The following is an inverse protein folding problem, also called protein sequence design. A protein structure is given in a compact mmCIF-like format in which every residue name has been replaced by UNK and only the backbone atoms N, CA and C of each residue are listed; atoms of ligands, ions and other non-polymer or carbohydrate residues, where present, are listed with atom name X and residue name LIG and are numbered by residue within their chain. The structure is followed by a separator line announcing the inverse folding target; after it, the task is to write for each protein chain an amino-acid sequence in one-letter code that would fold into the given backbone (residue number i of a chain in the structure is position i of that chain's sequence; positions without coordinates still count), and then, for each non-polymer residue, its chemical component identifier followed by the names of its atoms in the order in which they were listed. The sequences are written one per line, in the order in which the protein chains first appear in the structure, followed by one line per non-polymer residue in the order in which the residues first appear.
data_IF_793418414042
#
_entry.id   IF_793418414042
#
_cell.length_a   1.000
_cell.length_b   1.000
_cell.length_c   1.000
_cell.angle_alpha   90.00
_cell.angle_beta   90.00
_cell.angle_gamma   90.00
#
_symmetry.space_group_name_H-M   'P 1'
#
loop_
_entity.id
_entity.type
_entity.pdbx_description
1 polymer ?
#
# COMPACT_ATOMS: atom_id res chain seq x y z
N UNK A 1 4.62 -39.85 38.63
CA UNK A 1 3.28 -40.70 37.14
C UNK A 1 2.56 -41.62 38.06
N UNK A 2 0.97 -41.09 37.45
CA UNK A 2 0.09 -41.18 38.28
C UNK A 2 -0.69 -42.32 37.28
N UNK A 3 -0.67 -43.03 37.17
CA UNK A 3 -2.06 -44.46 37.37
C UNK A 3 -2.40 -44.24 35.28
N UNK A 4 -1.49 -44.55 34.41
CA UNK A 4 -1.28 -44.98 32.81
C UNK A 4 -2.10 -44.28 31.98
N UNK A 5 -2.89 -42.62 32.42
CA UNK A 5 -3.72 -41.95 31.44
C UNK A 5 -2.90 -40.77 30.93
N UNK A 6 -3.10 -40.61 29.46
CA UNK A 6 -2.28 -39.80 28.84
C UNK A 6 -3.13 -38.52 29.09
N UNK A 7 -2.69 -37.07 29.50
CA UNK A 7 -3.20 -36.20 28.98
C UNK A 7 -2.83 -35.48 27.58
N UNK A 8 -3.73 -35.21 27.22
CA UNK A 8 -3.43 -34.61 26.28
C UNK A 8 -4.12 -32.84 25.92
N UNK A 9 -2.60 -31.98 25.82
CA UNK A 9 -3.59 -30.44 25.71
C UNK A 9 -3.02 -29.95 24.61
N UNK A 10 -4.16 -29.28 23.83
CA UNK A 10 -4.10 -28.88 22.59
C UNK A 10 -4.84 -27.27 22.45
N UNK A 11 -4.33 -26.03 21.78
CA UNK A 11 -4.90 -24.63 21.21
C UNK A 11 -4.69 -24.63 20.00
N UNK A 12 -5.88 -23.71 19.13
CA UNK A 12 -6.11 -23.29 17.76
C UNK A 12 -5.79 -21.81 18.48
N UNK A 13 -4.18 -21.38 17.07
CA UNK A 13 -4.59 -19.74 16.61
C UNK A 13 -5.39 -20.12 15.37
N UNK A 14 -6.19 -18.84 15.65
CA UNK A 14 -6.79 -18.61 14.31
C UNK A 14 -5.50 -17.04 13.30
N UNK A 15 -5.40 -17.83 12.02
CA UNK A 15 -4.50 -16.73 11.53
C UNK A 15 -5.22 -15.97 10.25
N UNK A 16 -6.20 -16.68 9.57
CA UNK A 16 -7.76 -15.53 9.09
C UNK A 16 -8.59 -16.05 9.05
N UNK A 17 -9.43 -14.77 8.95
CA UNK A 17 -11.18 -14.65 9.12
C UNK A 17 -11.05 -14.49 7.65
N UNK A 18 -12.44 -15.01 7.42
CA UNK A 18 -13.25 -14.92 6.54
C UNK A 18 -14.51 -13.37 6.78
N UNK A 19 -14.39 -12.58 6.06
CA UNK A 19 -15.19 -11.94 6.00
C UNK A 19 -16.33 -11.63 5.48
N UNK A 20 -17.48 -10.94 5.86
CA UNK A 20 -18.94 -11.27 5.37
C UNK A 20 -19.18 -10.71 3.92
N UNK A 21 -18.08 -9.70 3.21
CA UNK A 21 -17.52 -10.01 1.65
C UNK A 21 -16.97 -10.63 1.03
N UNK A 22 -16.59 -12.05 1.68
CA UNK A 22 -16.06 -12.93 0.70
C UNK A 22 -14.22 -12.59 0.93
N UNK A 23 -13.77 -12.12 1.67
CA UNK A 23 -12.65 -11.43 1.57
C UNK A 23 -11.71 -12.06 2.75
N UNK A 24 -10.56 -13.07 2.28
CA UNK A 24 -9.89 -13.19 3.47
C UNK A 24 -8.76 -12.61 3.61
N UNK A 25 -8.92 -12.45 5.40
CA UNK A 25 -8.28 -11.30 6.38
C UNK A 25 -7.44 -12.09 7.16
N UNK A 26 -6.42 -11.50 7.34
CA UNK A 26 -5.22 -12.09 8.36
C UNK A 26 -5.50 -11.33 10.05
N UNK A 27 -5.83 -12.45 10.84
CA UNK A 27 -5.80 -11.92 12.47
C UNK A 27 -4.36 -11.47 12.62
N UNK A 28 -4.31 -10.06 13.09
CA UNK A 28 -3.10 -9.58 13.72
C UNK A 28 -3.58 -9.23 15.37
N UNK A 29 -4.59 -10.03 15.76
CA UNK A 29 -4.93 -9.41 16.97
C UNK A 29 -3.99 -10.37 17.96
N UNK A 30 -4.26 -11.01 17.66
CA UNK A 30 -2.91 -12.54 18.51
C UNK A 30 -1.99 -13.23 17.99
N UNK A 31 -0.96 -13.17 18.92
CA UNK A 31 0.52 -13.15 18.68
C UNK A 31 0.53 -14.53 18.16
N UNK A 32 1.54 -14.14 16.87
CA UNK A 32 1.74 -15.45 15.96
C UNK A 32 2.59 -17.11 17.00
N UNK A 33 2.00 -18.06 16.75
CA UNK A 33 2.69 -19.04 17.44
C UNK A 33 3.93 -19.19 17.65
N UNK A 34 4.84 -19.38 18.51
CA UNK A 34 6.08 -19.64 19.08
C UNK A 34 6.89 -18.78 18.32
N UNK A 35 6.05 -17.28 18.54
CA UNK A 35 6.73 -16.13 18.20
C UNK A 35 7.81 -15.84 18.91
N UNK A 36 8.11 -16.38 20.52
CA UNK A 36 9.06 -15.95 21.37
C UNK A 36 10.16 -17.18 20.89
N UNK A 37 9.90 -17.84 20.72
CA UNK A 37 10.96 -18.85 20.17
C UNK A 37 11.91 -18.73 19.10
N UNK A 38 10.79 -18.63 18.13
CA UNK A 38 11.12 -18.13 16.63
C UNK A 38 10.91 -16.97 16.03
N UNK A 39 11.20 -15.89 16.89
CA UNK A 39 11.39 -14.22 16.65
C UNK A 39 10.92 -13.78 15.19
N UNK A 40 9.67 -14.35 15.02
CA UNK A 40 9.47 -13.91 13.29
C UNK A 40 8.32 -12.93 13.33
N UNK A 41 8.00 -12.22 14.18
CA UNK A 41 7.22 -11.19 14.46
C UNK A 41 7.34 -9.75 14.93
N UNK A 42 6.87 -8.54 14.28
CA UNK A 42 7.18 -7.26 14.27
C UNK A 42 5.52 -7.13 15.13
N UNK A 43 5.80 -6.21 15.99
CA UNK A 43 4.58 -5.44 16.67
C UNK A 43 4.38 -4.39 16.89
N UNK A 44 3.11 -3.61 16.31
CA UNK A 44 2.60 -2.57 15.94
C UNK A 44 1.64 -1.98 17.42
N UNK A 45 1.86 -0.93 17.91
CA UNK A 45 0.93 -0.56 19.23
C UNK A 45 0.38 0.89 19.03
N UNK A 46 -0.59 1.39 19.38
CA UNK A 46 -1.19 2.75 19.49
C UNK A 46 -1.28 2.88 21.08
N UNK A 47 -1.10 4.32 21.54
CA UNK A 47 -1.31 4.82 22.46
C UNK A 47 -1.79 4.78 24.03
N UNK A 48 -2.02 5.16 25.12
CA UNK A 48 -2.19 5.09 26.45
C UNK A 48 -3.64 4.76 26.68
N UNK A 49 -4.63 5.28 25.93
CA UNK A 49 -6.22 5.58 26.35
C UNK A 49 -6.65 4.20 25.72
N UNK A 50 -6.01 3.45 24.96
CA UNK A 50 -6.81 2.07 24.27
C UNK A 50 -5.95 1.67 23.59
N UNK A 51 -5.01 0.59 24.22
CA UNK A 51 -4.11 0.03 23.22
C UNK A 51 -3.84 -1.20 22.83
N UNK A 52 -4.19 -0.81 21.18
CA UNK A 52 -4.25 -2.20 19.94
C UNK A 52 -3.09 -2.52 19.81
N UNK A 53 -3.26 -3.78 19.81
CA UNK A 53 -1.54 -4.48 19.11
C UNK A 53 -2.02 -4.96 17.65
N UNK A 54 -0.99 -4.65 16.85
CA UNK A 54 -0.63 -5.32 15.46
C UNK A 54 0.00 -6.51 15.59
N UNK A 55 -0.23 -7.63 15.44
CA UNK A 55 1.42 -8.68 15.90
C UNK A 55 1.22 -9.01 14.27
N UNK A 56 2.45 -9.19 13.81
CA UNK A 56 3.04 -9.16 12.44
C UNK A 56 3.51 -10.45 11.78
N UNK A 57 3.69 -10.86 11.06
CA UNK A 57 4.90 -11.78 10.39
C UNK A 57 5.97 -11.06 9.86
N UNK A 58 7.32 -11.28 10.33
CA UNK A 58 8.64 -10.07 9.89
C UNK A 58 8.46 -10.37 8.36
N UNK A 59 8.59 -11.45 8.32
CA UNK A 59 9.35 -12.11 6.85
C UNK A 59 8.50 -11.77 6.19
N UNK A 60 6.78 -11.63 5.65
CA UNK A 60 6.32 -11.25 4.72
C UNK A 60 5.95 -9.63 4.87
N UNK A 61 6.45 -9.01 5.94
CA UNK A 61 6.32 -7.19 5.73
C UNK A 61 7.89 -6.91 5.03
N UNK A 62 8.58 -7.32 5.97
CA UNK A 62 10.01 -7.02 5.74
C UNK A 62 10.66 -7.53 3.69
N UNK A 63 9.58 -7.96 3.40
CA UNK A 63 9.62 -8.72 1.76
C UNK A 63 9.15 -6.71 0.97
N UNK A 64 8.71 -6.65 1.69
CA UNK A 64 7.55 -5.44 1.36
C UNK A 64 8.91 -4.43 1.68
N UNK A 65 9.62 -4.10 2.39
CA UNK A 65 10.94 -3.10 3.12
C UNK A 65 11.51 -3.55 3.13
N UNK A 66 13.04 -2.87 2.40
CA UNK A 66 14.57 -3.00 3.04
C UNK A 66 14.78 -1.98 4.40
N UNK A 67 13.98 -1.19 4.94
CA UNK A 67 13.97 -0.57 5.90
C UNK A 67 12.96 -1.14 7.16
N UNK A 68 12.28 -2.13 7.17
CA UNK A 68 11.92 -3.02 8.25
C UNK A 68 12.95 -3.87 8.41
N UNK A 69 13.40 -4.30 7.57
CA UNK A 69 14.52 -5.13 7.55
C UNK A 69 15.74 -5.12 8.79
N UNK A 70 15.51 -3.38 8.49
CA UNK A 70 16.92 -2.95 8.77
C UNK A 70 17.23 -2.32 10.15
N UNK A 71 15.58 -1.64 10.31
CA UNK A 71 15.76 -0.79 11.86
C UNK A 71 15.18 -1.79 12.67
N UNK A 72 14.50 -2.93 12.74
CA UNK A 72 13.62 -3.50 13.56
C UNK A 72 14.37 -5.14 13.73
N UNK A 73 15.08 -4.83 15.13
CA UNK A 73 15.58 -6.08 16.07
C UNK A 73 14.71 -6.70 16.30
N UNK A 74 14.64 -8.14 16.63
CA UNK A 74 13.37 -9.01 16.95
C UNK A 74 12.94 -8.97 18.38
N UNK A 75 11.05 -8.60 18.21
CA UNK A 75 10.50 -8.23 19.37
C UNK A 75 10.27 -6.62 19.46
N UNK A 76 11.38 -6.01 18.33
CA UNK A 76 10.87 -4.74 18.28
C UNK A 76 9.19 -4.13 18.43
N UNK A 77 8.78 -3.32 19.22
CA UNK A 77 7.80 -2.19 19.02
C UNK A 77 7.77 -1.19 18.24
N UNK A 78 6.77 -0.97 17.87
CA UNK A 78 6.47 0.23 17.06
C UNK A 78 5.54 1.03 17.10
N UNK A 79 5.80 1.82 17.81
CA UNK A 79 4.57 3.41 18.11
C UNK A 79 4.07 3.60 17.06
N UNK A 80 2.36 3.34 16.81
CA UNK A 80 1.61 3.79 15.81
C UNK A 80 0.61 4.88 15.73
N UNK A 81 0.16 5.73 15.21
CA UNK A 81 -1.00 6.83 15.57
C UNK A 81 -2.41 6.54 15.74
N UNK A 82 -2.80 6.73 17.09
CA UNK A 82 -4.59 6.01 17.04
C UNK A 82 -5.14 6.49 16.21
N UNK A 83 -5.19 7.65 15.07
CA UNK A 83 -5.67 8.44 14.22
C UNK A 83 -6.59 7.82 13.53
N UNK A 84 -5.42 6.33 12.92
CA UNK A 84 -5.50 5.89 11.61
C UNK A 84 -5.18 4.48 11.54
N UNK A 85 -6.01 3.66 12.87
CA UNK A 85 -5.58 2.45 13.19
C UNK A 85 -6.38 1.40 12.16
N UNK A 86 -7.49 1.55 11.62
CA UNK A 86 -8.18 0.82 11.01
C UNK A 86 -7.58 1.01 9.50
N UNK A 87 -6.52 2.07 8.62
CA UNK A 87 -6.48 2.60 7.56
C UNK A 87 -4.61 1.66 7.72
N UNK A 88 -4.16 1.63 9.09
CA UNK A 88 -3.09 0.78 9.48
C UNK A 88 -3.26 -0.60 9.27
N UNK A 89 -4.37 -1.45 9.54
CA UNK A 89 -4.77 -2.39 9.55
C UNK A 89 -5.07 -3.09 8.29
N UNK A 90 -5.53 -1.95 7.16
CA UNK A 90 -5.42 -1.98 5.94
C UNK A 90 -4.51 -2.26 4.98
N UNK A 91 -3.36 -1.58 5.42
CA UNK A 91 -1.90 -1.76 5.42
C UNK A 91 -1.17 -3.03 5.39
N UNK A 92 -1.42 -3.37 6.31
CA UNK A 92 -0.84 -4.79 6.81
C UNK A 92 -1.63 -5.62 6.02
N UNK A 93 -2.80 -6.29 6.12
CA UNK A 93 -3.95 -6.82 5.44
C UNK A 93 -3.00 -6.72 3.57
N UNK A 94 -3.00 -5.90 3.34
CA UNK A 94 -2.37 -5.88 1.63
C UNK A 94 -0.74 -6.09 1.95
N UNK A 95 -0.18 -5.41 2.90
CA UNK A 95 1.39 -6.33 2.72
C UNK A 95 1.23 -8.15 3.24
N UNK A 96 0.32 -8.28 3.64
CA UNK A 96 0.09 -9.81 3.71
C UNK A 96 -0.32 -10.53 2.67
N UNK A 97 -0.57 -9.67 1.51
CA UNK A 97 -1.00 -10.19 0.19
C UNK A 97 -2.52 -10.00 0.04
N UNK A 98 -3.35 -10.11 1.14
CA UNK A 98 -4.87 -9.32 0.88
C UNK A 98 -4.95 -8.46 -0.16
N UNK A 99 -6.32 -8.93 -1.44
CA UNK A 99 -6.42 -8.22 -2.36
C UNK A 99 -8.27 -7.72 -2.03
N UNK A 100 -8.73 -6.87 -2.85
CA UNK A 100 -9.88 -6.47 -3.18
C UNK A 100 -10.71 -5.96 -1.79
N UNK A 101 -9.89 -5.77 -0.64
CA UNK A 101 -10.79 -5.03 0.56
C UNK A 101 -10.55 -3.34 0.35
N UNK A 102 -11.45 -2.18 0.23
CA UNK A 102 -11.22 -1.55 0.99
C UNK A 102 -12.69 -0.04 0.18
N UNK A 103 -12.54 0.82 0.52
CA UNK A 103 -12.87 2.04 -0.28
C UNK A 103 -12.02 3.32 -0.65
N UNK A 104 -12.39 4.21 -0.76
CA UNK A 104 -11.56 5.44 -1.65
C UNK A 104 -10.61 5.99 -0.12
N UNK A 105 -11.89 6.38 0.99
CA UNK A 105 -11.32 6.83 1.84
C UNK A 105 -10.61 6.66 2.98
N UNK A 106 -9.92 4.96 2.63
CA UNK A 106 -8.65 4.76 3.53
C UNK A 106 -7.76 4.39 2.57
N UNK A 107 -7.47 4.47 1.54
CA UNK A 107 -6.46 4.47 0.41
C UNK A 107 -5.44 5.94 0.68
N UNK A 108 -5.63 7.40 0.81
CA UNK A 108 -4.86 8.03 1.28
C UNK A 108 -4.26 7.54 2.49
N UNK A 109 -4.57 7.42 3.33
CA UNK A 109 -3.84 7.82 5.00
C UNK A 109 -3.34 5.83 5.03
N UNK A 110 -3.75 4.51 4.09
CA UNK A 110 -2.54 3.87 3.62
C UNK A 110 -1.30 4.04 2.65
N UNK A 111 -1.52 4.99 1.92
CA UNK A 111 -0.46 5.50 1.08
C UNK A 111 0.55 6.11 1.94
N UNK A 112 0.21 7.38 2.40
CA UNK A 112 1.38 7.47 3.95
C UNK A 112 2.04 6.81 4.92
N UNK A 113 0.94 6.20 5.28
CA UNK A 113 1.92 4.89 5.87
C UNK A 113 2.48 3.82 4.72
N UNK A 114 2.46 3.59 3.58
CA UNK A 114 3.30 2.97 3.05
C UNK A 114 4.30 3.80 2.66
N UNK A 115 4.28 4.91 2.38
CA UNK A 115 5.63 6.07 2.62
C UNK A 115 6.66 5.96 3.68
N UNK A 116 6.09 5.91 4.49
CA UNK A 116 6.15 6.05 5.71
C UNK A 116 7.53 4.69 6.22
N UNK A 117 7.03 4.05 5.99
CA UNK A 117 7.33 2.29 6.51
C UNK A 117 8.04 2.13 5.17
N UNK A 118 8.46 2.87 4.19
CA UNK A 118 8.97 2.32 2.57
C UNK A 118 8.96 0.76 2.12
N UNK A 119 7.21 0.98 2.05
CA UNK A 119 6.85 -0.30 1.47
C UNK A 119 6.10 0.05 0.04
N UNK A 120 7.10 0.04 -1.12
CA UNK A 120 7.05 0.34 -2.52
C UNK A 120 6.21 -0.96 -3.00
N UNK A 121 6.46 -1.96 -2.55
CA UNK A 121 5.37 -2.99 -3.02
C UNK A 121 3.92 -2.83 -2.58
N UNK A 122 3.87 -2.15 -1.86
CA UNK A 122 2.33 -2.04 -1.25
C UNK A 122 1.83 -1.12 -1.83
N UNK A 123 2.53 0.11 -1.93
CA UNK A 123 2.35 1.13 -2.78
C UNK A 123 1.53 0.82 -4.40
N UNK A 124 2.48 -0.08 -4.73
CA UNK A 124 2.57 -1.04 -6.26
C UNK A 124 1.00 -1.77 -6.13
N UNK A 125 0.18 -2.45 -4.75
CA UNK A 125 -0.37 -3.14 -4.70
C UNK A 125 -2.20 -2.31 -4.46
N UNK A 126 -1.67 -1.26 -3.97
CA UNK A 126 -2.55 0.10 -3.99
C UNK A 126 -3.14 0.78 -5.38
N UNK A 127 -1.88 1.01 -6.43
CA UNK A 127 -2.34 1.41 -7.52
C UNK A 127 -2.78 0.71 -8.48
N UNK A 128 -2.57 -0.66 -8.02
CA UNK A 128 -3.72 -1.51 -8.73
C UNK A 128 -4.94 -1.86 -9.06
N UNK A 129 -5.22 -1.75 -7.32
CA UNK A 129 -6.54 -2.40 -6.82
C UNK A 129 -7.32 -0.81 -6.97
N UNK A 130 -6.96 0.36 -6.53
CA UNK A 130 -7.74 1.41 -7.44
C UNK A 130 -8.13 1.68 -8.74
N UNK A 131 -7.27 0.90 -9.40
CA UNK A 131 -7.75 0.89 -11.07
C UNK A 131 -8.55 -0.21 -11.21
N UNK A 132 -8.91 -1.55 -10.46
CA UNK A 132 -9.67 -2.46 -11.15
C UNK A 132 -11.29 -1.65 -10.26
N UNK A 133 -10.86 -0.82 -8.95
CA UNK A 133 -12.42 -0.60 -8.73
C UNK A 133 -12.73 0.49 -9.27
N UNK A 134 -12.28 1.00 -10.16
CA UNK A 134 -12.93 2.62 -10.89
C UNK A 134 -12.86 3.43 -9.98
N UNK A 135 -11.67 3.64 -9.01
CA UNK A 135 -12.14 4.79 -7.58
C UNK A 135 -11.94 5.98 -8.78
N UNK A 136 -12.63 7.22 -8.51
CA UNK A 136 -12.49 8.33 -9.05
C UNK A 136 -11.88 8.86 -7.96
N UNK A 137 -10.71 9.02 -7.44
CA UNK A 137 -9.81 9.73 -6.72
C UNK A 137 -10.01 11.36 -7.80
N UNK A 138 -10.60 11.66 -7.48
CA UNK A 138 -11.02 13.52 -8.16
C UNK A 138 -10.09 14.03 -7.71
N UNK A 139 -9.02 14.54 -8.71
CA UNK A 139 -7.44 15.00 -8.29
C UNK A 139 -6.37 14.85 -7.91
N UNK A 140 -5.97 13.66 -9.17
CA UNK A 140 -5.51 13.05 -9.11
C UNK A 140 -3.82 12.81 -9.45
N UNK A 141 -3.31 13.79 -9.91
CA UNK A 141 -2.07 13.60 -10.77
C UNK A 141 -0.92 14.26 -9.67
N UNK A 142 -1.38 15.11 -8.88
CA UNK A 142 0.30 15.24 -7.85
C UNK A 142 0.07 14.55 -7.10
N UNK A 143 -1.09 13.55 -6.18
CA UNK A 143 -1.08 12.07 -6.13
C UNK A 143 -0.23 11.12 -6.63
N UNK A 144 -0.55 10.98 -7.31
CA UNK A 144 0.11 9.96 -8.38
C UNK A 144 1.67 9.80 -8.54
N UNK A 145 2.29 11.05 -8.43
CA UNK A 145 3.21 11.41 -8.53
C UNK A 145 3.99 11.72 -7.35
N UNK A 146 3.08 12.27 -6.32
CA UNK A 146 3.51 12.20 -4.78
C UNK A 146 3.87 10.92 -3.78
N UNK A 147 3.06 10.05 -4.08
CA UNK A 147 2.91 8.38 -4.03
C UNK A 147 3.79 7.74 -5.23
N UNK A 148 3.68 7.84 -6.01
CA UNK A 148 4.12 7.31 -7.42
C UNK A 148 3.69 5.87 -7.76
N UNK A 149 2.22 6.73 -7.95
CA UNK A 149 1.34 5.01 -8.79
C UNK A 149 1.31 5.27 -10.22
N UNK A 150 2.06 4.52 -10.37
CA UNK A 150 2.75 4.20 -11.76
C UNK A 150 1.29 3.68 -13.01
N UNK A 151 0.27 3.31 -12.36
CA UNK A 151 -0.97 2.79 -12.97
C UNK A 151 -1.58 4.06 -13.80
N UNK A 152 -2.46 4.70 -12.21
CA UNK A 152 -2.58 5.57 -12.38
C UNK A 152 -2.09 7.46 -13.25
N UNK A 153 -0.61 6.91 -13.35
CA UNK A 153 -0.24 8.18 -14.13
C UNK A 153 -0.08 8.03 -14.93
N UNK A 154 0.05 6.78 -15.72
CA UNK A 154 -0.19 6.16 -17.19
C UNK A 154 -1.50 6.29 -17.66
N UNK A 155 -2.74 6.08 -16.62
CA UNK A 155 -4.14 6.09 -16.81
C UNK A 155 -4.20 8.07 -17.34
N UNK A 156 -3.78 8.36 -16.37
CA UNK A 156 -3.47 9.99 -16.51
C UNK A 156 -3.00 10.97 -17.67
N UNK A 157 -2.11 10.11 -18.38
CA UNK A 157 -1.04 10.66 -19.50
C UNK A 157 -1.88 10.59 -20.92
N UNK A 158 -2.43 9.16 -20.79
CA UNK A 158 -3.47 8.23 -22.00
C UNK A 158 -4.55 9.56 -21.61
N UNK A 159 -5.27 10.02 -21.23
CA UNK A 159 -6.61 10.69 -21.01
C UNK A 159 -6.08 12.30 -22.14
N UNK A 160 -4.89 12.85 -22.03
CA UNK A 160 -4.45 14.25 -22.60
C UNK A 160 -4.72 13.98 -23.91
N UNK A 161 -5.42 15.10 -24.42
CA UNK A 161 -5.27 14.85 -25.98
C UNK A 161 -4.64 15.70 -26.62
N UNK A 162 -4.53 17.18 -25.57
CA UNK A 162 -3.58 17.95 -26.61
C UNK A 162 -2.47 18.32 -25.59
N UNK A 163 -1.15 18.64 -26.39
CA UNK A 163 0.30 18.94 -25.48
C UNK A 163 -0.44 20.76 -24.80
N UNK A 164 -1.42 21.46 -24.89
CA UNK A 164 -1.54 22.38 -23.86
C UNK A 164 -2.41 21.76 -22.95
N UNK A 165 -3.47 21.03 -23.03
CA UNK A 165 -3.89 20.17 -21.37
C UNK A 165 -3.23 19.71 -20.79
N UNK A 166 -2.04 18.93 -20.72
CA UNK A 166 -0.97 18.52 -20.57
C UNK A 166 -0.20 19.54 -20.17
N UNK A 167 0.56 20.52 -20.23
CA UNK A 167 1.26 21.59 -19.54
C UNK A 167 0.29 22.64 -18.64
N UNK A 168 -0.89 22.64 -18.98
CA UNK A 168 -1.90 23.08 -18.20
C UNK A 168 -1.95 22.35 -16.63
N UNK A 169 -2.00 21.05 -17.05
CA UNK A 169 -1.45 20.03 -15.58
C UNK A 169 -0.37 20.24 -14.60
N UNK A 170 0.78 20.10 -15.86
CA UNK A 170 2.48 20.02 -14.98
C UNK A 170 2.45 21.39 -14.73
N UNK A 171 2.14 22.54 -14.97
CA UNK A 171 2.17 24.29 -14.51
C UNK A 171 1.68 24.20 -12.56
N UNK A 172 0.51 23.48 -12.15
CA UNK A 172 -0.31 23.18 -11.00
C UNK A 172 0.83 22.24 -10.23
N UNK A 173 1.85 21.19 -10.97
CA UNK A 173 2.73 20.69 -9.88
C UNK A 173 4.15 21.38 -9.88
N UNK A 174 4.57 20.92 -8.36
CA UNK A 174 6.41 20.87 -8.31
C UNK A 174 6.64 20.18 -9.46
N UNK A 175 7.27 20.36 -10.20
CA UNK A 175 8.28 19.55 -10.99
C UNK A 175 9.56 19.11 -10.69
N UNK A 176 10.02 20.27 -9.38
CA UNK A 176 10.98 19.89 -8.66
C UNK A 176 11.46 18.66 -7.70
N UNK A 177 10.53 18.45 -7.54
CA UNK A 177 9.60 17.22 -6.60
C UNK A 177 9.62 15.84 -7.35
N UNK A 178 9.64 15.84 -8.55
CA UNK A 178 9.16 14.63 -9.57
C UNK A 178 10.33 14.27 -9.87
N UNK A 179 10.33 12.90 -9.66
CA UNK A 179 11.20 11.98 -9.86
C UNK A 179 11.08 12.14 -11.58
N UNK A 180 12.54 11.71 -12.06
CA UNK A 180 13.18 11.87 -13.12
C UNK A 180 12.67 10.66 -14.13
N UNK A 181 11.75 9.66 -13.23
CA UNK A 181 11.30 8.58 -14.22
C UNK A 181 9.66 8.78 -14.91
N UNK A 182 9.34 9.56 -13.76
CA UNK A 182 7.95 10.15 -13.77
C UNK A 182 7.98 11.67 -14.93
N UNK A 183 9.09 12.45 -14.92
CA UNK A 183 9.68 13.69 -15.94
C UNK A 183 9.53 12.74 -17.24
N UNK A 184 10.44 11.65 -17.78
CA UNK A 184 10.58 11.21 -18.47
C UNK A 184 9.15 10.77 -19.09
N UNK A 185 8.42 10.13 -18.47
CA UNK A 185 6.95 9.56 -18.85
C UNK A 185 5.93 11.09 -19.23
N UNK A 186 5.98 12.15 -18.33
CA UNK A 186 5.56 13.07 -18.81
C UNK A 186 6.28 13.81 -20.85
N UNK A 187 7.18 14.50 -20.37
CA UNK A 187 8.33 14.78 -21.26
C UNK A 187 7.82 13.58 -23.04
N UNK A 188 8.02 12.35 -22.65
CA UNK A 188 7.18 11.40 -23.57
C UNK A 188 5.99 11.49 -24.61
N UNK A 189 4.79 11.71 -23.41
CA UNK A 189 3.74 11.95 -23.77
C UNK A 189 3.15 13.04 -24.46
N UNK A 190 4.13 14.43 -24.14
CA UNK A 190 4.36 15.57 -24.33
C UNK A 190 4.75 15.95 -26.08
N UNK A 191 5.79 14.84 -26.57
CA UNK A 191 6.20 14.80 -27.81
C UNK A 191 5.70 14.18 -28.29
N UNK A 192 5.03 13.01 -28.15
CA UNK A 192 3.48 11.83 -28.82
C UNK A 192 2.75 12.83 -29.48
N UNK A 193 2.14 14.18 -28.26
CA UNK A 193 1.13 15.07 -28.40
C UNK A 193 0.89 16.23 -29.78
N UNK A 194 2.59 16.69 -29.30
CA UNK A 194 3.20 17.66 -30.49
C UNK A 194 3.12 17.24 -32.10
N UNK A 195 4.05 15.93 -31.77
CA UNK A 195 3.83 15.53 -33.32
C UNK A 195 2.67 15.11 -34.40
N UNK A 196 1.79 15.03 -33.19
CA UNK A 196 0.52 14.53 -33.44
C UNK A 196 -0.13 15.73 -34.42
N UNK A 197 -0.17 16.69 -33.57
CA UNK A 197 -0.67 17.92 -34.09
C UNK A 197 -0.23 18.63 -35.28
N UNK A 198 1.50 18.24 -35.89
CA UNK A 198 1.61 18.27 -37.15
C UNK A 198 1.59 18.10 -38.21
N UNK A 199 0.99 16.45 -37.99
CA UNK A 199 0.13 15.95 -39.13
C UNK A 199 -1.10 15.87 -38.86
N UNK A 200 -1.32 17.29 -40.16
CA UNK A 200 -3.10 17.66 -40.60
C UNK A 200 -3.19 16.53 -41.62
N UNK A 201 -3.79 15.43 -41.32
CA UNK A 201 -4.59 14.72 -42.34
C UNK A 201 -4.61 15.18 -43.71
N UNK A 202 -3.80 14.41 -44.41
CA UNK A 202 -3.37 14.35 -45.86
C UNK A 202 -4.09 13.47 -46.40
N UNK A 203 -5.21 13.31 -46.48
CA UNK A 203 -6.29 12.45 -47.20
C UNK A 203 -7.66 13.30 -47.58
N UNK A 204 -7.45 14.15 -48.43
CA UNK A 204 -8.49 14.46 -49.69
C UNK A 204 -8.55 13.19 -50.80
#
# INVERSE_FOLDING_TARGET
MTNGGITIEYGFQIEGILSSDNIWTFNFHDPVFDCQENQNMITFYTGEERTTFFFCHKQLLSHHSSYLNLELKENDMMEISDYFIDCFDYLLQIGHGVRGIGGVHKTYETLEFALEYKLPNVIQLIDQTARINSWRLENLVSEAIYYGLKHRLAEFLREQRTAEELVEVLKKMDLETMSGEIMKKCVKRFLELEIMEEEPSVFV
#
